data_IF_573815419094
#
_entry.id   IF_573815419094
#
_cell.length_a   1.000
_cell.length_b   1.000
_cell.length_c   1.000
_cell.angle_alpha   90.00
_cell.angle_beta   90.00
_cell.angle_gamma   90.00
#
_symmetry.space_group_name_H-M   'P 1'
#
loop_
_entity.id
_entity.type
_entity.pdbx_description
1 polymer ?
#
# COMPACT_ATOMS: atom_id res chain seq x y z
N UNK A 1 4.08 -20.89 24.77
CA UNK A 1 4.23 -19.65 24.65
C UNK A 1 4.57 -18.95 22.93
N UNK A 2 4.35 -19.12 22.04
CA UNK A 2 4.64 -18.79 20.82
C UNK A 2 4.27 -17.42 20.26
N UNK A 3 5.95 -16.78 20.94
CA UNK A 3 5.44 -15.22 20.21
C UNK A 3 5.27 -15.45 18.61
N UNK A 4 4.06 -15.09 18.09
CA UNK A 4 3.89 -15.11 16.57
C UNK A 4 4.19 -13.68 16.27
N UNK A 5 5.16 -13.70 15.53
CA UNK A 5 5.83 -12.52 14.72
C UNK A 5 4.74 -11.60 14.19
N UNK A 6 4.83 -10.41 15.18
CA UNK A 6 4.16 -9.39 14.54
C UNK A 6 4.98 -8.66 13.62
N UNK A 7 4.52 -9.84 12.44
CA UNK A 7 5.24 -9.34 10.85
C UNK A 7 4.54 -7.19 10.87
N UNK A 8 5.83 -6.89 11.06
CA UNK A 8 5.68 -5.41 11.16
C UNK A 8 5.07 -5.17 9.67
N UNK A 9 3.78 -4.78 9.95
CA UNK A 9 3.44 -4.11 8.92
C UNK A 9 4.25 -2.97 7.78
N UNK A 10 4.84 -3.19 7.38
CA UNK A 10 5.57 -2.11 6.21
C UNK A 10 4.31 -1.20 5.11
N UNK A 11 4.32 0.06 5.67
CA UNK A 11 3.59 0.88 4.93
C UNK A 11 4.13 0.98 4.27
N UNK A 12 3.17 1.09 2.65
CA UNK A 12 3.44 1.60 1.09
C UNK A 12 4.14 -0.06 0.43
N UNK A 13 4.57 -1.23 1.38
CA UNK A 13 4.07 -2.44 0.50
C UNK A 13 3.11 -2.97 0.51
N UNK A 14 1.99 -2.94 -0.37
CA UNK A 14 0.94 -3.11 -0.26
C UNK A 14 0.98 -4.55 -1.35
N UNK A 15 1.72 -5.29 -2.19
CA UNK A 15 2.23 -6.34 -2.71
C UNK A 15 2.57 -7.63 -1.65
N UNK A 16 3.04 -6.86 -0.65
CA UNK A 16 3.80 -7.99 0.17
C UNK A 16 4.92 -8.70 -0.01
N UNK A 17 5.72 -7.93 -1.23
CA UNK A 17 6.83 -8.69 -1.79
C UNK A 17 8.36 -8.22 -0.55
N UNK A 18 7.88 -7.23 0.08
CA UNK A 18 8.76 -6.50 1.07
C UNK A 18 9.70 -5.12 0.36
N UNK A 19 9.20 -5.17 -0.89
CA UNK A 19 9.83 -3.98 -1.69
C UNK A 19 8.82 -3.08 -1.93
N UNK A 20 9.18 -1.71 -1.54
CA UNK A 20 8.04 -0.27 -1.64
C UNK A 20 8.70 0.36 -3.39
N UNK A 21 7.88 -0.21 -4.15
CA UNK A 21 8.23 0.34 -5.48
C UNK A 21 6.53 0.60 -6.01
N UNK A 22 6.64 1.16 -7.37
CA UNK A 22 6.06 1.65 -8.53
C UNK A 22 4.66 0.65 -8.64
N UNK A 23 5.14 -0.81 -8.34
CA UNK A 23 4.03 -2.04 -8.36
C UNK A 23 2.91 -2.19 -7.22
N UNK A 24 3.71 -1.73 -6.08
CA UNK A 24 2.82 -0.94 -5.26
C UNK A 24 1.72 -0.27 -4.99
N UNK A 25 2.08 0.99 -5.78
CA UNK A 25 1.41 2.20 -6.04
C UNK A 25 -0.19 1.70 -7.35
N UNK A 26 0.89 1.00 -8.45
CA UNK A 26 -0.54 0.12 -9.35
C UNK A 26 -1.44 -0.86 -8.64
N UNK A 27 -1.28 -1.70 -7.43
CA UNK A 27 -2.12 -2.67 -7.10
C UNK A 27 -2.99 -1.48 -6.11
N UNK A 28 -2.76 -0.51 -5.18
CA UNK A 28 -3.38 0.47 -4.68
C UNK A 28 -4.33 1.28 -5.24
N UNK A 29 -3.86 1.47 -6.97
CA UNK A 29 -4.84 2.23 -7.56
C UNK A 29 -5.93 1.11 -8.34
N UNK A 30 -5.48 0.13 -8.40
CA UNK A 30 -6.47 -0.97 -9.39
C UNK A 30 -7.56 -1.16 -7.86
N UNK A 31 -7.12 -1.51 -7.06
CA UNK A 31 -7.74 -1.40 -5.78
C UNK A 31 -8.83 -0.43 -5.61
N UNK A 32 -8.33 1.21 -5.54
CA UNK A 32 -9.02 1.84 -5.24
C UNK A 32 -10.20 2.14 -6.80
N UNK A 33 -9.85 1.77 -8.24
CA UNK A 33 -10.48 2.03 -9.11
C UNK A 33 -11.79 0.57 -9.28
N UNK A 34 -11.59 -0.19 -8.35
CA UNK A 34 -12.28 -1.62 -8.27
C UNK A 34 -13.63 -0.64 -7.29
N UNK A 35 -13.21 -0.55 -6.30
CA UNK A 35 -14.06 0.16 -5.59
C UNK A 35 -15.31 1.01 -5.69
N UNK A 36 -14.34 2.07 -6.12
CA UNK A 36 -14.68 3.04 -7.09
C UNK A 36 -15.86 2.76 -8.05
N UNK A 37 -15.80 1.30 -8.56
CA UNK A 37 -17.04 1.08 -9.68
C UNK A 37 -17.74 0.35 -8.80
N UNK A 38 -17.54 0.20 -7.62
CA UNK A 38 -18.85 -0.65 -6.46
C UNK A 38 -18.62 -2.28 -6.73
N UNK A 39 -17.62 -2.70 -6.72
CA UNK A 39 -16.91 -3.75 -6.11
C UNK A 39 -16.58 -3.51 -5.16
N UNK A 40 -16.53 -4.77 -4.21
CA UNK A 40 -16.34 -5.08 -2.80
C UNK A 40 -14.55 -5.14 -2.83
N UNK A 41 -14.39 -4.13 -1.52
CA UNK A 41 -12.75 -4.21 -1.52
C UNK A 41 -12.01 -5.91 -1.38
N UNK A 42 -11.03 -6.04 -2.23
CA UNK A 42 -10.15 -7.47 -2.27
C UNK A 42 -8.96 -7.16 -1.00
N UNK A 43 -8.33 -6.31 -0.57
CA UNK A 43 -7.10 -5.96 0.15
C UNK A 43 -7.92 -7.15 1.38
N UNK A 44 -6.82 -7.18 1.88
CA UNK A 44 -6.48 -7.86 3.40
C UNK A 44 -6.57 -6.66 4.52
N UNK A 45 -6.62 -7.04 5.57
CA UNK A 45 -6.50 -6.09 6.74
C UNK A 45 -5.22 -5.40 6.71
N UNK A 46 -3.77 -6.09 6.30
CA UNK A 46 -2.49 -5.83 6.08
C UNK A 46 -2.66 -5.29 5.35
N UNK A 47 -3.26 -5.59 3.94
CA UNK A 47 -3.06 -4.81 2.60
C UNK A 47 -3.59 -3.47 2.70
N UNK A 48 -4.83 -3.27 3.54
CA UNK A 48 -5.00 -1.83 3.62
C UNK A 48 -4.59 -1.16 4.58
N UNK A 49 -4.01 -1.60 5.34
CA UNK A 49 -3.27 -0.84 6.59
C UNK A 49 -1.96 -0.33 6.05
N UNK A 50 -1.30 -1.25 4.83
CA UNK A 50 -0.13 -1.03 4.28
C UNK A 50 -0.56 0.18 2.96
N UNK A 51 -1.72 0.26 2.20
CA UNK A 51 -2.45 0.88 1.05
C UNK A 51 -2.14 2.41 1.44
N UNK A 52 -2.79 2.66 2.94
CA UNK A 52 -3.22 4.01 3.40
C UNK A 52 -1.57 4.84 3.80
N UNK A 53 -0.99 4.71 2.97
CA UNK A 53 -0.21 5.09 3.12
C UNK A 53 0.54 7.21 3.45
N UNK A 54 -1.13 7.63 3.55
CA UNK A 54 -1.00 9.23 3.76
C UNK A 54 -1.94 9.49 4.83
N UNK A 55 -2.05 7.82 5.79
CA UNK A 55 -3.11 8.03 6.73
C UNK A 55 -4.19 9.03 6.91
N UNK A 56 -5.19 8.64 6.03
CA UNK A 56 -6.54 9.75 5.84
C UNK A 56 -7.92 8.23 5.88
N UNK A 57 -7.08 7.47 6.54
CA UNK A 57 -8.24 6.06 6.12
C UNK A 57 -8.61 5.93 5.13
N UNK A 58 -8.66 6.63 4.23
CA UNK A 58 -9.42 6.13 2.69
C UNK A 58 -8.32 5.62 1.29
N UNK A 59 -8.30 4.62 1.18
CA UNK A 59 -7.62 3.79 0.09
C UNK A 59 -7.89 4.48 -1.14
N UNK A 60 -6.84 5.57 -1.98
CA UNK A 60 -7.18 6.22 -3.42
C UNK A 60 -5.89 6.09 -3.45
N UNK A 61 -6.68 7.23 -4.91
CA UNK A 61 -5.29 7.56 -5.77
C UNK A 61 -3.75 8.54 -5.25
N UNK A 62 -4.31 8.65 -4.03
CA UNK A 62 -3.48 9.49 -3.64
C UNK A 62 -2.57 9.55 -2.76
N UNK A 63 -3.05 8.02 -2.14
CA UNK A 63 -1.74 7.47 -1.47
C UNK A 63 -1.06 6.60 -2.99
N UNK A 64 -1.70 6.30 -3.52
CA UNK A 64 -0.65 5.44 -5.09
C UNK A 64 0.16 6.40 -5.29
N UNK A 65 0.04 7.65 -5.19
CA UNK A 65 1.16 8.89 -5.80
C UNK A 65 1.66 8.97 -4.34
N UNK A 66 1.38 8.90 -3.33
CA UNK A 66 2.56 9.19 -2.52
C UNK A 66 3.56 8.43 -2.33
N UNK A 67 3.22 6.75 -2.25
CA UNK A 67 4.26 5.66 -2.80
C UNK A 67 5.05 5.88 -3.89
N UNK A 68 4.97 6.30 -5.07
CA UNK A 68 5.29 6.77 -6.16
C UNK A 68 6.60 7.89 -5.95
N UNK A 69 6.07 8.87 -4.94
CA UNK A 69 6.62 10.02 -4.89
C UNK A 69 8.12 8.69 -3.74
N UNK A 70 7.50 8.44 -2.56
CA UNK A 70 8.42 7.89 -1.79
C UNK A 70 9.53 6.80 -2.22
N UNK A 71 8.79 5.83 -3.49
CA UNK A 71 9.87 5.35 -4.27
C UNK A 71 10.79 6.16 -4.87
N UNK A 72 10.54 7.02 -5.63
CA UNK A 72 11.35 7.82 -6.56
C UNK A 72 12.37 8.68 -5.46
N UNK A 73 12.07 9.22 -4.72
CA UNK A 73 13.28 9.86 -3.36
C UNK A 73 14.18 9.24 -2.52
N UNK A 74 14.00 7.44 -2.45
CA UNK A 74 14.27 6.51 -2.12
C UNK A 74 15.11 6.01 -2.91
N UNK A 75 14.98 6.02 -4.21
CA UNK A 75 15.58 5.47 -5.53
C UNK A 75 16.95 6.76 -6.15
N UNK A 76 16.58 8.09 -5.49
CA UNK A 76 17.61 9.25 -6.05
C UNK A 76 18.82 9.27 -4.60
N UNK A 77 17.63 8.94 -3.20
CA UNK A 77 18.95 9.37 -2.03
C UNK A 77 20.11 8.29 -2.77
N UNK A 78 21.45 8.70 -2.34
CA UNK A 78 22.10 8.14 -2.90
C UNK A 78 23.59 8.00 -1.35
#
# INVERSE_FOLDING_TARGET
MVFSEDETILTGDVNEDSIIDGRDATVTLTEYARISVGYSPTFSARQTKAADFNKDSVIDARDASAILVYYAETSVAK
#
